data_IF_634789239217
#
_entry.id   IF_634789239217
#
_cell.length_a   1.000
_cell.length_b   1.000
_cell.length_c   1.000
_cell.angle_alpha   90.00
_cell.angle_beta   90.00
_cell.angle_gamma   90.00
#
_symmetry.space_group_name_H-M   'P 1'
#
loop_
_entity.id
_entity.type
_entity.pdbx_description
1 polymer ?
#
# COMPACT_ATOMS: atom_id res chain seq x y z
N UNK A 1 -24.44 -10.71 3.63
CA UNK A 1 -23.78 -9.50 2.93
C UNK A 1 -22.20 -10.02 3.27
N UNK A 2 -21.51 -10.07 1.71
CA UNK A 2 -20.38 -9.89 1.56
C UNK A 2 -20.04 -11.48 1.16
N UNK A 3 -20.72 -12.16 0.28
CA UNK A 3 -20.52 -13.66 -0.07
C UNK A 3 -19.06 -13.84 -1.09
N UNK A 4 -18.79 -12.39 -2.05
CA UNK A 4 -17.78 -12.30 -2.70
C UNK A 4 -16.64 -11.02 -2.01
N UNK A 5 -15.88 -12.24 -1.28
CA UNK A 5 -15.13 -11.05 -0.03
C UNK A 5 -13.60 -11.67 -0.88
N UNK A 6 -12.88 -10.86 -0.98
CA UNK A 6 -11.15 -10.69 -1.69
C UNK A 6 -10.84 -10.05 -0.22
N UNK A 7 -9.56 -10.42 0.47
CA UNK A 7 -9.40 -9.88 1.85
C UNK A 7 -7.96 -9.17 0.75
N UNK A 8 -7.77 -7.57 1.24
CA UNK A 8 -6.37 -7.28 0.69
C UNK A 8 -5.60 -6.48 2.21
N UNK A 9 -4.63 -6.37 2.21
CA UNK A 9 -3.92 -5.68 3.28
C UNK A 9 -3.37 -4.34 2.38
N UNK A 10 -4.14 -3.23 2.57
CA UNK A 10 -3.38 -1.81 2.19
C UNK A 10 -2.56 -1.41 3.48
N UNK A 11 -1.47 -0.90 2.84
CA UNK A 11 -0.34 -0.15 3.74
C UNK A 11 -0.39 1.47 2.84
N UNK A 12 -0.66 2.39 4.06
CA UNK A 12 -0.61 3.94 3.24
C UNK A 12 0.17 4.57 3.95
N UNK A 13 0.53 5.57 3.49
CA UNK A 13 0.89 6.80 4.43
C UNK A 13 0.24 7.39 5.61
N UNK A 14 0.66 7.58 6.72
CA UNK A 14 0.09 7.62 7.73
C UNK A 14 -1.17 9.50 7.40
N UNK A 15 -0.57 10.71 6.92
CA UNK A 15 -1.20 11.08 6.62
C UNK A 15 -2.73 10.88 5.55
N UNK A 16 -2.43 9.75 4.83
CA UNK A 16 -3.94 9.37 4.33
C UNK A 16 -4.82 8.77 5.18
N UNK A 17 -4.40 7.73 6.15
CA UNK A 17 -5.39 7.65 7.12
C UNK A 17 -6.02 8.16 8.28
N UNK A 18 -5.05 9.83 9.01
CA UNK A 18 -5.43 10.56 9.44
C UNK A 18 -6.10 11.48 8.88
N UNK A 19 -6.03 11.80 7.74
CA UNK A 19 -7.12 12.62 6.78
C UNK A 19 -8.66 11.38 6.68
N UNK A 20 -8.70 10.39 6.48
CA UNK A 20 -10.07 9.37 6.55
C UNK A 20 -10.30 9.60 7.38
N UNK A 21 -9.29 9.10 8.86
CA UNK A 21 -10.16 9.34 10.67
C UNK A 21 -10.78 11.02 10.72
N UNK A 22 -10.27 12.03 10.24
CA UNK A 22 -11.27 12.94 10.02
C UNK A 22 -12.04 13.50 9.54
N UNK A 23 -12.16 12.71 8.39
CA UNK A 23 -13.33 13.00 7.30
C UNK A 23 -14.93 11.56 8.06
N UNK A 24 -14.42 10.34 8.67
CA UNK A 24 -15.08 9.51 8.86
C UNK A 24 -15.22 10.29 10.42
N UNK A 25 -14.86 11.15 11.37
CA UNK A 25 -15.65 11.64 12.46
C UNK A 25 -16.68 13.03 12.07
N UNK A 26 -16.30 13.31 10.88
CA UNK A 26 -16.86 14.68 10.30
C UNK A 26 -18.40 14.12 9.67
N UNK A 27 -18.32 13.29 8.74
CA UNK A 27 -19.19 12.33 8.40
C UNK A 27 -20.63 11.78 9.40
N UNK A 28 -19.96 11.16 10.81
CA UNK A 28 -20.63 10.73 11.65
C UNK A 28 -21.38 11.73 12.15
N UNK A 29 -21.33 12.96 12.37
CA UNK A 29 -21.69 13.83 12.71
C UNK A 29 -22.58 14.68 12.21
N UNK A 30 -22.10 14.42 10.58
CA UNK A 30 -23.10 15.22 9.60
C UNK A 30 -24.40 14.24 9.60
N UNK A 31 -24.20 12.78 9.49
CA UNK A 31 -25.39 11.78 8.79
C UNK A 31 -25.55 11.66 10.43
N UNK A 32 -25.45 11.84 11.56
CA UNK A 32 -26.04 11.49 12.65
C UNK A 32 -25.92 9.87 12.94
N UNK A 33 -25.00 9.10 12.30
CA UNK A 33 -25.01 7.64 12.06
C UNK A 33 -23.66 7.27 12.40
N UNK A 34 -23.16 6.05 12.58
CA UNK A 34 -21.57 5.89 12.79
C UNK A 34 -21.20 5.61 11.53
N UNK A 35 -20.14 6.30 10.86
CA UNK A 35 -19.49 5.92 9.90
C UNK A 35 -18.06 5.18 10.49
N UNK A 36 -17.49 4.19 9.70
CA UNK A 36 -16.85 3.66 10.16
C UNK A 36 -15.14 3.96 9.33
N UNK A 37 -13.93 4.12 9.69
CA UNK A 37 -12.95 3.74 8.76
C UNK A 37 -13.09 3.14 7.48
N UNK A 38 -13.50 1.73 7.76
CA UNK A 38 -13.02 1.18 6.77
C UNK A 38 -14.14 1.70 5.61
N UNK A 39 -15.45 2.14 6.11
CA UNK A 39 -16.51 2.68 4.98
C UNK A 39 -15.81 3.71 4.25
N UNK A 40 -15.11 4.47 4.76
CA UNK A 40 -14.57 6.12 4.32
C UNK A 40 -13.70 5.29 3.35
N UNK A 41 -12.45 4.45 3.45
CA UNK A 41 -11.51 4.36 3.18
C UNK A 41 -11.92 3.23 1.77
N UNK A 42 -12.93 2.49 2.10
CA UNK A 42 -13.70 1.84 0.82
C UNK A 42 -14.48 2.10 -0.41
N UNK A 43 -15.10 3.63 -0.07
CA UNK A 43 -15.79 4.21 -0.70
C UNK A 43 -14.50 5.37 -1.66
N UNK A 44 -13.60 6.06 -0.55
CA UNK A 44 -12.50 6.77 -1.33
C UNK A 44 -11.62 5.33 -2.58
N UNK A 45 -11.48 4.84 -2.12
CA UNK A 45 -11.03 3.18 -3.20
C UNK A 45 -11.73 3.39 -4.59
N UNK A 46 -13.25 2.83 -4.24
CA UNK A 46 -14.14 2.93 -5.02
C UNK A 46 -14.53 4.29 -6.25
N UNK A 47 -14.79 5.59 -5.42
CA UNK A 47 -14.47 6.42 -6.17
C UNK A 47 -13.25 7.10 -7.16
N UNK A 48 -11.98 6.18 -6.28
CA UNK A 48 -10.53 6.60 -7.17
C UNK A 48 -10.79 5.54 -8.55
N UNK A 49 -11.19 4.61 -8.22
CA UNK A 49 -11.03 3.60 -9.32
C UNK A 49 -12.24 3.70 -10.36
N UNK A 50 -13.55 4.62 -10.34
CA UNK A 50 -14.62 5.28 -10.89
C UNK A 50 -14.00 6.55 -11.36
N UNK A 51 -13.16 7.37 -10.93
CA UNK A 51 -12.96 8.57 -11.35
C UNK A 51 -11.64 8.35 -12.41
N UNK A 52 -10.60 7.26 -12.38
CA UNK A 52 -10.38 7.33 -13.58
C UNK A 52 -9.47 6.17 -14.00
N UNK A 53 -9.42 5.05 -15.04
CA UNK A 53 -7.63 4.49 -14.90
C UNK A 53 -7.05 5.21 -15.92
N UNK A 54 -6.66 6.47 -15.57
CA UNK A 54 -5.83 7.56 -15.73
C UNK A 54 -4.48 7.39 -15.88
N UNK A 55 -3.33 8.32 -16.51
CA UNK A 55 -2.08 8.02 -16.95
C UNK A 55 -1.56 8.12 -15.43
N UNK A 56 -2.19 8.95 -14.47
CA UNK A 56 -1.89 9.31 -13.22
C UNK A 56 -1.50 8.22 -12.35
N UNK A 57 -2.60 7.42 -12.49
CA UNK A 57 -3.08 6.39 -11.74
C UNK A 57 -1.59 5.26 -12.44
N UNK A 58 -1.50 5.04 -13.57
CA UNK A 58 -0.37 4.30 -13.81
C UNK A 58 0.99 4.75 -13.91
N UNK A 59 1.16 5.98 -13.94
CA UNK A 59 2.49 6.72 -13.43
C UNK A 59 2.76 5.86 -11.85
N UNK A 60 1.52 6.52 -10.59
CA UNK A 60 1.96 5.73 -9.11
C UNK A 60 2.22 4.66 -8.91
N UNK A 61 1.38 3.71 -10.36
CA UNK A 61 1.86 2.23 -10.06
C UNK A 61 2.99 2.16 -10.88
N UNK A 62 3.79 2.50 -11.53
CA UNK A 62 4.68 1.94 -11.86
C UNK A 62 5.83 2.64 -10.97
N UNK A 63 5.65 3.83 -10.34
CA UNK A 63 6.90 4.59 -9.29
C UNK A 63 6.82 3.93 -8.36
N UNK A 64 5.85 2.89 -7.70
CA UNK A 64 5.50 1.90 -6.44
C UNK A 64 6.52 0.27 -7.05
N UNK A 65 5.76 0.07 -8.72
CA UNK A 65 6.96 -1.27 -9.29
C UNK A 65 8.48 -1.05 -8.62
N UNK A 66 8.64 0.33 -9.18
CA UNK A 66 10.23 0.71 -9.61
C UNK A 66 10.95 0.80 -7.40
N UNK A 67 10.36 1.75 -6.85
CA UNK A 67 10.62 1.20 -5.85
C UNK A 67 10.49 -0.29 -5.01
N UNK A 68 9.66 -0.99 -5.14
CA UNK A 68 9.76 -2.49 -5.25
C UNK A 68 10.99 -2.96 -5.68
N UNK A 69 11.11 -2.46 -6.64
CA UNK A 69 12.58 -3.18 -7.41
C UNK A 69 13.55 -2.88 -6.90
N UNK A 70 13.75 -2.04 -6.24
CA UNK A 70 14.82 -0.94 -5.97
C UNK A 70 15.28 -1.60 -4.32
N UNK A 71 13.99 -2.01 -3.56
CA UNK A 71 13.83 -2.45 -1.97
C UNK A 71 14.92 -4.06 -2.30
N UNK A 72 13.84 -4.79 -3.28
CA UNK A 72 14.35 -6.17 -3.71
C UNK A 72 15.89 -6.29 -4.67
N UNK A 73 15.98 -5.49 -5.10
CA UNK A 73 17.51 -5.63 -5.36
C UNK A 73 18.71 -4.99 -4.45
N UNK A 74 18.27 -4.11 -3.65
CA UNK A 74 18.99 -3.86 -2.12
C UNK A 74 18.97 -5.33 -1.17
N UNK A 75 17.56 -6.12 -0.78
CA UNK A 75 18.13 -6.90 -0.38
C UNK A 75 18.42 -7.88 -0.90
N UNK A 76 18.73 -8.56 -1.91
CA UNK A 76 19.65 -9.42 -3.03
C UNK A 76 20.54 -8.86 -2.82
N UNK A 77 21.38 -7.88 -3.38
CA UNK A 77 22.75 -7.66 -3.25
C UNK A 77 23.52 -7.98 -1.81
N UNK A 78 22.78 -7.59 -0.51
CA UNK A 78 22.81 -8.02 1.08
C UNK A 78 23.20 -9.11 1.17
N UNK A 79 22.35 -10.57 0.33
CA UNK A 79 22.49 -11.42 0.38
C UNK A 79 23.44 -12.05 -0.09
N UNK A 80 24.10 -11.72 -1.82
CA UNK A 80 24.90 -12.07 -2.38
C UNK A 80 26.66 -11.82 -1.71
N UNK A 81 26.87 -10.41 -0.70
CA UNK A 81 27.46 -10.09 -0.23
C UNK A 81 28.03 -11.46 0.86
N UNK A 82 27.15 -11.66 0.94
CA UNK A 82 27.49 -12.60 2.75
C UNK A 82 28.28 -14.18 1.88
N UNK A 83 27.58 -14.23 0.74
CA UNK A 83 27.83 -15.83 0.39
C UNK A 83 29.24 -15.88 -0.44
N UNK A 84 29.19 -14.52 -0.97
CA UNK A 84 30.67 -14.52 -2.02
C UNK A 84 32.01 -14.49 -0.52
N UNK A 85 31.77 -13.92 0.89
CA UNK A 85 32.64 -14.38 2.05
C UNK A 85 32.66 -15.57 2.81
N UNK A 86 31.61 -16.24 2.59
CA UNK A 86 32.26 -17.81 2.78
C UNK A 86 32.95 -18.54 2.27
N UNK A 87 33.28 -18.27 0.57
CA UNK A 87 33.80 -19.06 -0.51
C UNK A 87 34.83 -19.29 -0.22
N UNK A 88 35.91 -18.54 0.53
CA UNK A 88 37.52 -18.07 0.21
C UNK A 88 37.84 -18.70 1.41
N UNK A 89 37.94 -19.90 2.48
CA UNK A 89 38.27 -20.19 3.79
C UNK A 89 38.06 -21.96 3.19
N UNK A 90 38.25 -22.01 1.94
CA UNK A 90 38.71 -24.10 1.88
C UNK A 90 39.51 -24.02 0.60
N UNK A 91 40.75 -23.50 1.02
CA UNK A 91 41.75 -24.56 0.60
C UNK A 91 42.75 -24.37 1.42
N UNK A 92 43.44 -24.98 2.49
CA UNK A 92 44.65 -25.29 2.82
C UNK A 92 44.35 -26.89 3.63
#
# INVERSE_FOLDING_TARGET
MFEDKTRVLLVVPQQILDRARVFAGSTTTRLKRPVSLQMVLRALIDEGLKRNGDRAVLANVEAQVQAVRRIRSRTGRANSTGKYRGSQKSKG
#
